data_IF_619265874375
#
_entry.id   IF_619265874375
#
_cell.length_a   1.000
_cell.length_b   1.000
_cell.length_c   1.000
_cell.angle_alpha   90.00
_cell.angle_beta   90.00
_cell.angle_gamma   90.00
#
_symmetry.space_group_name_H-M   'P 1'
#
loop_
_entity.id
_entity.type
_entity.pdbx_description
1 polymer ?
#
# COMPACT_ATOMS: atom_id res chain seq x y z
N UNK A 1 -13.49 -26.33 -63.23
CA UNK A 1 -14.06 -24.64 -62.12
C UNK A 1 -12.92 -24.42 -61.66
N UNK A 2 -12.18 -22.97 -61.69
CA UNK A 2 -11.08 -22.48 -61.43
C UNK A 2 -11.43 -20.96 -60.31
N UNK A 3 -11.94 -20.84 -59.17
CA UNK A 3 -12.29 -19.54 -58.50
C UNK A 3 -11.03 -18.95 -58.48
N UNK A 4 -10.95 -18.19 -59.75
CA UNK A 4 -9.85 -17.31 -59.65
C UNK A 4 -9.63 -16.12 -58.29
N UNK A 5 -9.47 -16.02 -57.10
CA UNK A 5 -9.45 -15.15 -55.79
C UNK A 5 -9.15 -13.98 -55.61
N UNK A 6 -9.21 -12.88 -56.77
CA UNK A 6 -8.99 -11.45 -56.74
C UNK A 6 -8.52 -11.00 -55.69
N UNK A 7 -6.83 -11.51 -55.07
CA UNK A 7 -6.19 -10.35 -53.92
C UNK A 7 -6.12 -9.04 -54.22
N UNK A 8 -7.34 -8.27 -54.24
CA UNK A 8 -7.45 -6.52 -53.89
C UNK A 8 -6.26 -6.19 -53.16
N UNK A 9 -5.25 -5.84 -53.47
CA UNK A 9 -4.11 -5.27 -52.26
C UNK A 9 -4.75 -3.87 -52.12
N UNK A 10 -4.51 -3.95 -50.42
CA UNK A 10 -4.79 -2.48 -49.78
C UNK A 10 -3.99 -1.18 -49.95
N UNK A 11 -3.82 -0.50 -50.08
CA UNK A 11 -3.04 0.85 -50.81
C UNK A 11 -2.76 1.21 -49.73
N UNK A 12 -0.85 1.60 -49.68
CA UNK A 12 -0.43 2.66 -48.70
C UNK A 12 -1.13 3.53 -48.12
N UNK A 13 -1.95 3.99 -48.58
CA UNK A 13 -2.78 5.44 -48.46
C UNK A 13 -3.55 4.66 -47.11
N UNK A 14 -4.53 4.04 -47.44
CA UNK A 14 -5.58 3.28 -46.67
C UNK A 14 -4.73 3.16 -45.60
N UNK A 15 -4.00 2.84 -45.54
CA UNK A 15 -2.66 2.31 -44.06
C UNK A 15 -2.67 3.28 -43.60
N UNK A 16 -1.86 4.56 -44.26
CA UNK A 16 -1.30 5.54 -43.81
C UNK A 16 -2.47 6.35 -42.88
N UNK A 17 -3.76 6.55 -43.69
CA UNK A 17 -4.75 7.33 -42.72
C UNK A 17 -4.89 6.89 -41.86
N UNK A 18 -5.47 5.49 -41.54
CA UNK A 18 -5.18 4.43 -39.87
C UNK A 18 -4.53 4.78 -38.99
N UNK A 19 -3.06 5.15 -39.43
CA UNK A 19 -1.81 5.27 -38.84
C UNK A 19 -2.24 7.08 -37.88
N UNK A 20 -2.44 7.61 -39.24
CA UNK A 20 -2.47 8.94 -38.50
C UNK A 20 -3.50 9.10 -37.43
N UNK A 21 -4.75 8.67 -37.61
CA UNK A 21 -5.84 8.36 -36.66
C UNK A 21 -5.27 7.87 -35.52
N UNK A 22 -4.80 6.17 -35.55
CA UNK A 22 -3.92 5.87 -34.32
C UNK A 22 -3.10 6.71 -33.51
N UNK A 23 -2.30 7.54 -33.94
CA UNK A 23 -1.24 8.28 -34.00
C UNK A 23 -1.99 9.10 -32.63
N UNK A 24 -2.92 10.30 -33.38
CA UNK A 24 -3.26 11.02 -32.41
C UNK A 24 -4.08 10.85 -31.50
N UNK A 25 -4.90 9.44 -31.39
CA UNK A 25 -5.53 8.77 -30.39
C UNK A 25 -4.33 8.99 -29.65
N UNK A 26 -3.35 8.19 -29.79
CA UNK A 26 -2.18 7.86 -28.78
C UNK A 26 -1.94 8.07 -27.98
N UNK A 27 -1.49 9.84 -28.71
CA UNK A 27 -1.07 11.19 -27.99
C UNK A 27 -1.50 11.80 -26.89
N UNK A 28 -3.38 11.60 -27.29
CA UNK A 28 -3.77 12.04 -25.63
C UNK A 28 -4.40 10.83 -24.93
N UNK A 29 -3.85 9.51 -25.27
CA UNK A 29 -4.59 8.95 -24.18
C UNK A 29 -3.07 8.42 -23.51
N UNK A 30 -2.14 8.36 -23.30
CA UNK A 30 -0.70 7.71 -23.24
C UNK A 30 -0.78 8.77 -21.75
N UNK A 31 -0.75 9.81 -21.69
CA UNK A 31 -0.88 10.89 -20.62
C UNK A 31 -2.18 10.91 -19.62
N UNK A 32 -3.31 10.62 -20.07
CA UNK A 32 -4.44 10.22 -19.39
C UNK A 32 -4.20 8.58 -18.71
N UNK A 33 -3.82 7.33 -19.28
CA UNK A 33 -3.80 6.39 -18.82
C UNK A 33 -3.01 6.30 -17.59
N UNK A 34 -1.26 7.37 -17.78
CA UNK A 34 -0.45 7.08 -16.49
C UNK A 34 -1.22 7.39 -15.41
N UNK A 35 -2.00 8.38 -15.77
CA UNK A 35 -2.45 9.63 -14.56
C UNK A 35 -3.67 8.36 -13.75
N UNK A 36 -4.31 7.67 -14.60
CA UNK A 36 -5.15 6.43 -13.54
C UNK A 36 -4.93 5.57 -13.31
N UNK A 37 -3.28 5.13 -13.94
CA UNK A 37 -2.31 4.04 -13.12
C UNK A 37 -2.32 4.16 -11.73
N UNK A 38 -1.64 5.52 -11.98
CA UNK A 38 -0.86 6.55 -10.84
C UNK A 38 -1.85 6.31 -9.74
N UNK A 39 -3.12 6.87 -9.58
CA UNK A 39 -4.62 6.85 -8.55
C UNK A 39 -4.74 5.32 -8.04
N UNK A 40 -4.93 4.14 -9.27
CA UNK A 40 -4.94 3.23 -8.93
C UNK A 40 -3.67 2.42 -7.72
N UNK A 41 -3.02 2.94 -8.23
CA UNK A 41 -1.44 2.35 -7.23
C UNK A 41 -1.92 2.94 -6.26
N UNK A 42 -2.24 4.76 -6.13
CA UNK A 42 -2.33 5.27 -4.39
C UNK A 42 -3.48 4.58 -3.94
N UNK A 43 -4.62 4.13 -4.45
CA UNK A 43 -5.79 3.18 -3.70
C UNK A 43 -5.22 1.99 -3.45
N UNK A 44 -4.52 1.36 -4.18
CA UNK A 44 -4.31 -0.20 -3.55
C UNK A 44 -3.27 -0.32 -2.50
N UNK A 45 -2.66 0.99 -2.60
CA UNK A 45 -1.41 1.21 -1.50
C UNK A 45 -2.23 1.62 -0.08
N UNK A 46 -3.47 1.93 -0.21
CA UNK A 46 -4.21 2.83 0.90
C UNK A 46 -5.01 1.46 1.26
N UNK A 47 -5.33 0.75 0.23
CA UNK A 47 -6.82 -0.72 0.52
C UNK A 47 -5.70 -1.52 1.60
N UNK A 48 -4.19 -1.68 1.24
CA UNK A 48 -3.15 -2.73 1.63
C UNK A 48 -2.95 -2.04 3.33
N UNK A 49 -2.75 -0.87 3.80
CA UNK A 49 -2.90 -0.23 4.94
C UNK A 49 -4.18 -0.50 5.90
N UNK A 50 -4.94 -0.30 4.96
CA UNK A 50 -6.41 -0.78 5.70
C UNK A 50 -5.78 -2.36 6.05
N UNK A 51 -5.86 -3.30 5.26
CA UNK A 51 -5.50 -4.74 5.35
C UNK A 51 -4.48 -4.98 6.51
N UNK A 52 -3.26 -3.79 6.67
CA UNK A 52 -2.85 -4.32 7.64
C UNK A 52 -3.26 -3.60 9.13
N UNK A 53 -3.68 -2.46 9.11
CA UNK A 53 -4.56 -2.36 10.69
C UNK A 53 -4.81 -3.28 10.97
N UNK A 54 -5.97 -4.12 10.04
CA UNK A 54 -7.12 -5.19 10.16
C UNK A 54 -6.17 -6.28 11.05
N UNK A 55 -5.31 -6.90 10.33
CA UNK A 55 -4.42 -7.90 10.45
C UNK A 55 -3.28 -7.32 11.66
N UNK A 56 -3.14 -6.53 12.04
CA UNK A 56 -2.14 -5.87 13.02
C UNK A 56 -3.06 -6.01 14.82
N UNK A 57 -4.84 -5.43 14.32
CA UNK A 57 -5.68 -5.73 15.26
C UNK A 57 -5.69 -7.37 15.72
N UNK A 58 -5.70 -8.13 14.83
CA UNK A 58 -6.30 -9.53 15.19
C UNK A 58 -5.10 -10.30 15.68
N UNK A 59 -3.62 -9.44 15.46
CA UNK A 59 -2.29 -9.96 16.30
C UNK A 59 -2.24 -9.65 17.28
N UNK A 60 -2.78 -8.57 17.79
CA UNK A 60 -2.49 -7.83 19.18
C UNK A 60 -3.98 -8.38 20.33
N UNK A 61 -4.93 -8.81 19.20
CA UNK A 61 -5.82 -10.04 20.16
C UNK A 61 -5.45 -11.09 20.84
N UNK A 62 -4.95 -12.24 19.49
CA UNK A 62 -4.04 -13.50 19.56
C UNK A 62 -2.89 -12.87 20.87
N UNK A 63 -2.17 -12.08 20.12
CA UNK A 63 -0.84 -12.39 21.11
C UNK A 63 -0.49 -11.23 22.63
N UNK A 64 -0.37 -12.04 23.15
CA UNK A 64 -0.19 -11.16 24.73
C UNK A 64 0.47 -10.50 25.24
N UNK A 65 0.80 -9.42 25.44
CA UNK A 65 1.83 -8.68 25.67
C UNK A 65 2.77 -9.46 26.54
N UNK A 66 3.84 -10.10 26.39
CA UNK A 66 4.63 -10.78 27.53
C UNK A 66 6.16 -10.09 27.26
N UNK A 67 6.28 -9.81 28.24
CA UNK A 67 8.24 -9.36 27.84
C UNK A 67 8.83 -10.31 28.27
N UNK A 68 10.54 -9.90 27.81
CA UNK A 68 11.14 -10.92 27.94
C UNK A 68 11.92 -11.40 29.63
N UNK A 69 11.01 -11.24 30.61
CA UNK A 69 11.09 -11.62 31.58
C UNK A 69 9.52 -12.59 31.90
N UNK A 70 8.73 -12.62 30.99
CA UNK A 70 7.84 -13.31 31.36
C UNK A 70 6.34 -12.79 31.80
N UNK A 71 6.36 -11.53 32.22
CA UNK A 71 5.56 -10.56 32.80
C UNK A 71 4.84 -9.97 31.65
N UNK A 72 3.53 -10.00 31.69
CA UNK A 72 2.50 -9.79 31.32
C UNK A 72 2.21 -8.43 31.68
N UNK A 73 2.06 -6.87 30.85
CA UNK A 73 1.70 -6.04 30.50
C UNK A 73 0.08 -6.01 29.79
N UNK A 74 -0.16 -4.61 30.50
CA UNK A 74 -1.46 -4.50 30.02
C UNK A 74 -1.67 -3.96 28.41
N UNK A 75 -2.30 -4.53 27.54
CA UNK A 75 -2.83 -4.04 26.64
C UNK A 75 -2.85 -2.65 25.61
N UNK A 76 -1.63 -1.88 26.28
CA UNK A 76 -1.81 -0.28 26.29
C UNK A 76 -1.47 0.46 25.51
N UNK A 77 -0.15 -0.39 25.13
CA UNK A 77 0.73 0.12 24.11
C UNK A 77 1.48 -1.16 23.17
N UNK A 78 1.05 -1.62 22.37
CA UNK A 78 1.96 -2.70 21.21
C UNK A 78 1.52 -2.21 20.11
N UNK A 79 3.15 -2.74 19.65
CA UNK A 79 3.60 -1.85 17.82
C UNK A 79 3.74 -3.98 17.12
N UNK A 80 3.06 -3.58 15.91
CA UNK A 80 3.99 -4.78 15.25
C UNK A 80 3.90 -4.25 13.49
N UNK A 81 5.01 -4.93 13.30
CA UNK A 81 5.61 -4.51 12.55
C UNK A 81 5.00 -5.24 10.89
N UNK A 82 5.16 -5.09 9.46
CA UNK A 82 5.00 -5.23 8.54
C UNK A 82 5.63 -6.92 8.23
N UNK A 83 7.41 -6.89 8.79
CA UNK A 83 7.70 -8.33 8.68
C UNK A 83 7.42 -9.21 9.93
N UNK A 84 6.84 -8.96 11.11
CA UNK A 84 6.27 -9.76 11.83
C UNK A 84 4.46 -10.57 11.90
N UNK A 85 3.70 -9.59 10.99
CA UNK A 85 2.80 -10.23 10.48
C UNK A 85 2.61 -10.88 9.52
N UNK A 86 3.45 -10.64 8.54
CA UNK A 86 3.92 -11.93 7.47
C UNK A 86 4.58 -13.04 8.24
N UNK A 87 5.56 -12.78 8.56
CA UNK A 87 6.47 -14.21 9.48
C UNK A 87 5.52 -14.89 10.57
N UNK A 88 4.39 -14.60 11.03
CA UNK A 88 3.44 -14.77 11.74
C UNK A 88 1.05 -15.44 11.13
N UNK A 89 1.66 -15.27 9.88
CA UNK A 89 1.24 -15.72 9.14
C UNK A 89 -0.36 -14.51 8.68
N UNK A 90 -0.39 -13.82 8.94
CA UNK A 90 -1.28 -12.51 9.29
C UNK A 90 -1.58 -11.49 7.54
N UNK A 91 -0.01 -11.69 7.05
CA UNK A 91 -0.25 -10.77 5.92
C UNK A 91 0.99 -11.68 4.83
N UNK A 92 0.61 -11.17 3.67
CA UNK A 92 1.71 -11.89 2.53
C UNK A 92 2.86 -11.10 2.38
N UNK A 93 3.91 -11.49 1.90
CA UNK A 93 5.14 -10.63 1.61
C UNK A 93 4.95 -9.74 0.45
N UNK A 94 4.15 -9.58 -0.37
CA UNK A 94 4.16 -8.89 -1.46
C UNK A 94 3.58 -7.63 -1.95
N UNK A 95 3.63 -6.69 -0.78
CA UNK A 95 2.93 -5.23 -0.53
C UNK A 95 3.15 -4.06 -1.43
N UNK A 96 2.77 -3.38 -1.47
CA UNK A 96 3.00 -2.16 -2.13
C UNK A 96 3.55 -1.30 -0.85
N UNK A 97 3.69 -1.34 0.83
CA UNK A 97 4.18 -1.02 1.96
C UNK A 97 5.58 -1.53 1.90
N UNK A 98 6.37 -0.81 2.29
CA UNK A 98 7.88 -0.97 3.04
C UNK A 98 8.33 -1.90 3.95
N UNK A 99 8.97 -2.97 3.92
CA UNK A 99 9.09 -3.58 5.24
C UNK A 99 9.32 -2.59 6.46
N UNK A 100 9.69 -0.97 6.85
CA UNK A 100 9.53 -0.46 7.54
C UNK A 100 8.01 -0.50 7.90
N UNK A 101 6.99 -0.26 7.49
CA UNK A 101 6.05 -0.16 7.79
C UNK A 101 5.48 -1.24 9.31
N UNK A 102 4.97 -0.30 9.95
CA UNK A 102 4.08 -0.96 11.59
C UNK A 102 3.00 -0.06 12.04
N UNK A 103 2.26 -0.66 12.80
CA UNK A 103 1.20 -0.15 13.49
C UNK A 103 1.23 -0.23 14.97
N UNK A 104 0.47 0.34 15.82
CA UNK A 104 0.28 0.38 17.18
C UNK A 104 -0.96 0.25 17.39
N UNK A 105 -1.49 -0.17 18.35
CA UNK A 105 -2.77 -0.51 19.10
C UNK A 105 -3.24 0.59 19.83
N UNK A 106 -2.67 1.69 19.64
CA UNK A 106 -3.14 2.75 20.53
C UNK A 106 -4.73 3.00 19.90
N UNK A 107 -5.45 3.72 20.58
CA UNK A 107 -7.09 3.87 20.09
C UNK A 107 -7.52 5.11 19.49
N UNK A 108 -7.48 5.56 18.27
CA UNK A 108 -7.70 4.33 17.08
C UNK A 108 -6.90 3.97 16.42
N UNK A 109 -5.87 2.63 16.28
CA UNK A 109 -5.25 1.58 16.13
C UNK A 109 -4.04 2.98 14.53
N UNK A 110 -3.18 2.84 14.61
CA UNK A 110 -2.24 4.17 13.73
C UNK A 110 -1.22 3.31 13.07
N UNK A 111 -1.32 3.57 12.12
CA UNK A 111 -0.06 2.96 10.90
C UNK A 111 0.83 3.94 10.41
N UNK A 112 2.11 3.68 10.43
CA UNK A 112 3.57 4.11 10.26
C UNK A 112 4.16 3.47 9.18
N UNK A 113 4.00 4.25 8.27
CA UNK A 113 4.30 2.92 6.45
C UNK A 113 5.09 4.40 5.70
N UNK A 114 5.34 3.70 4.87
CA UNK A 114 6.04 4.16 3.18
C UNK A 114 6.18 3.24 2.23
N UNK A 115 5.46 4.18 0.97
CA UNK A 115 4.97 2.90 -0.10
C UNK A 115 6.47 2.24 -0.84
N UNK A 116 6.06 1.11 -1.04
CA UNK A 116 7.59 0.72 -2.02
C UNK A 116 7.02 0.74 -3.25
N UNK A 117 7.85 0.93 -3.77
CA UNK A 117 8.30 0.92 -5.69
C UNK A 117 7.98 2.31 -6.27
N UNK A 118 6.93 2.39 -7.37
CA UNK A 118 6.08 3.37 -7.82
C UNK A 118 5.46 4.04 -7.51
N UNK A 119 4.51 4.14 -6.07
CA UNK A 119 3.53 4.60 -5.45
C UNK A 119 4.47 5.30 -4.47
N UNK A 120 3.78 6.21 -4.32
CA UNK A 120 4.60 7.68 -3.38
C UNK A 120 3.90 8.03 -2.21
N UNK A 121 2.86 6.81 -1.39
CA UNK A 121 1.94 7.24 -0.64
C UNK A 121 2.32 6.97 0.76
N UNK A 122 2.81 8.02 1.36
CA UNK A 122 3.39 8.04 2.73
C UNK A 122 2.19 7.95 4.07
N UNK A 123 2.24 7.49 5.39
CA UNK A 123 1.51 7.21 6.33
C UNK A 123 2.02 7.86 7.42
N UNK A 124 2.12 9.02 7.89
CA UNK A 124 2.33 9.61 9.60
C UNK A 124 1.37 9.28 10.64
N UNK A 125 1.42 8.19 11.08
CA UNK A 125 0.69 7.77 12.20
C UNK A 125 -0.95 8.29 12.37
N UNK A 126 -1.23 7.24 10.65
CA UNK A 126 -2.44 7.56 10.42
C UNK A 126 -3.45 6.49 10.66
N UNK A 127 -5.40 7.27 10.90
CA UNK A 127 -6.00 5.98 11.35
C UNK A 127 -6.55 5.46 10.09
N UNK A 128 -7.23 4.37 10.59
CA UNK A 128 -8.10 4.36 9.39
C UNK A 128 -9.07 4.81 8.24
N UNK A 129 -9.57 5.91 9.72
CA UNK A 129 -10.41 6.84 9.17
C UNK A 129 -9.97 8.33 8.08
N UNK A 130 -8.89 8.28 8.72
CA UNK A 130 -8.17 9.12 7.89
C UNK A 130 -7.56 8.81 6.58
N UNK A 131 -7.08 7.37 6.35
CA UNK A 131 -6.81 6.21 5.15
C UNK A 131 -8.28 6.65 4.45
N UNK A 132 -9.43 6.09 4.79
CA UNK A 132 -10.38 6.28 3.81
C UNK A 132 -11.03 7.38 3.22
N UNK A 133 -10.93 8.19 4.45
CA UNK A 133 -11.49 9.83 3.91
C UNK A 133 -10.00 10.28 2.87
N UNK A 134 -9.08 10.07 2.71
CA UNK A 134 -7.37 10.65 2.69
C UNK A 134 -7.44 11.02 0.90
N UNK A 135 -8.45 10.45 0.19
CA UNK A 135 -8.71 10.71 -1.25
C UNK A 135 -7.86 10.48 -2.03
N UNK A 136 -7.26 11.35 -3.06
CA UNK A 136 -5.91 11.57 -4.03
C UNK A 136 -4.78 11.71 -2.94
N UNK A 137 -4.27 12.69 -2.11
CA UNK A 137 -3.68 12.40 -1.20
C UNK A 137 -2.31 11.56 -0.83
N UNK A 138 -1.20 12.17 -1.48
CA UNK A 138 -0.04 11.15 -1.26
C UNK A 138 0.24 11.19 0.19
N UNK A 139 -0.16 12.12 1.07
CA UNK A 139 0.47 12.05 2.48
C UNK A 139 -0.63 11.99 3.23
N UNK A 140 -1.00 10.73 4.19
CA UNK A 140 -2.08 10.39 5.29
C UNK A 140 -1.61 10.49 6.49
N UNK A 141 -2.47 11.45 7.25
CA UNK A 141 -2.22 11.61 8.97
C UNK A 141 -1.31 12.40 8.93
N UNK A 142 -1.16 13.21 10.07
CA UNK A 142 -0.85 14.75 10.37
C UNK A 142 0.48 14.92 11.53
N UNK A 143 0.93 13.79 12.16
CA UNK A 143 1.49 13.42 13.29
C UNK A 143 2.61 12.87 12.80
N UNK A 144 3.99 12.87 12.98
CA UNK A 144 5.31 12.26 12.47
C UNK A 144 5.33 10.78 13.23
N UNK A 145 5.55 10.03 12.22
CA UNK A 145 5.72 8.52 13.03
C UNK A 145 7.08 8.63 14.17
N UNK A 146 6.93 7.63 15.57
CA UNK A 146 7.74 7.88 16.28
C UNK A 146 8.63 6.77 15.90
N UNK A 147 9.76 7.18 16.80
CA UNK A 147 10.82 6.15 17.06
C UNK A 147 10.41 4.78 16.99
N UNK A 148 11.02 3.88 15.92
CA UNK A 148 11.59 2.30 16.04
C UNK A 148 11.80 2.07 17.24
N UNK A 149 12.16 2.25 18.38
CA UNK A 149 12.42 2.34 19.88
C UNK A 149 11.45 1.61 20.63
N UNK A 150 10.29 0.98 19.94
CA UNK A 150 9.67 0.20 20.49
C UNK A 150 9.28 -1.40 19.75
N UNK A 151 9.86 -1.30 18.06
CA UNK A 151 9.61 -2.13 17.15
C UNK A 151 10.62 -3.09 16.78
N UNK A 152 11.80 -2.72 17.40
CA UNK A 152 12.80 -4.16 17.27
C UNK A 152 13.08 -5.08 18.15
N UNK A 153 11.85 -5.92 18.34
CA UNK A 153 12.14 -7.21 18.97
C UNK A 153 10.60 -7.68 19.13
N UNK A 154 10.12 -9.14 19.55
CA UNK A 154 8.62 -9.46 19.75
C UNK A 154 7.68 -8.70 21.10
N UNK A 155 8.72 -7.58 21.54
CA UNK A 155 8.19 -7.41 23.16
C UNK A 155 8.36 -5.80 23.14
N UNK A 156 7.90 -4.93 22.88
CA UNK A 156 7.61 -3.56 23.53
C UNK A 156 8.49 -3.24 25.01
N UNK A 157 8.95 -2.10 24.85
CA UNK A 157 9.50 -1.52 25.94
C UNK A 157 8.34 -0.16 26.32
N UNK A 158 7.80 -0.03 26.98
CA UNK A 158 7.42 1.47 26.99
C UNK A 158 8.18 2.57 27.29
N UNK A 159 7.90 3.42 26.70
CA UNK A 159 8.80 4.59 26.62
C UNK A 159 9.18 4.96 28.58
N UNK A 160 10.54 4.93 28.26
CA UNK A 160 11.05 5.72 30.05
C UNK A 160 10.62 6.92 29.98
N UNK A 161 9.34 7.10 30.94
CA UNK A 161 9.18 8.06 31.49
C UNK A 161 10.41 8.90 31.88
N UNK A 162 10.28 10.04 31.60
CA UNK A 162 10.17 11.32 32.54
C UNK A 162 9.65 12.61 32.08
#
# INVERSE_FOLDING_TARGET
MKIIKSQKGLTLIELLAVLVIMGIIAAIAVPAVGKIIENNRHKATKGEALVMLRAAQLYFVETPAINSEGKQYGREWQAASLPDLVNQGYMESNGYLNDTAFVTNVTPAKICASSEGKSKVTFYNATAEEIANSGHSIHVGKEACGTREGVEGPFLVPPAGN
#
